data_IF_616656620543
#
_entry.id   IF_616656620543
#
_cell.length_a   1.000
_cell.length_b   1.000
_cell.length_c   1.000
_cell.angle_alpha   90.00
_cell.angle_beta   90.00
_cell.angle_gamma   90.00
#
_symmetry.space_group_name_H-M   'P 1'
#
loop_
_entity.id
_entity.type
_entity.pdbx_description
1 polymer ?
#
# COMPACT_ATOMS: atom_id res chain seq x y z
N UNK A 1 -6.30 15.06 7.05
CA UNK A 1 -5.77 13.13 6.79
C UNK A 1 -6.39 12.49 7.77
N UNK A 2 -6.84 11.20 7.43
CA UNK A 2 -7.07 9.89 8.68
C UNK A 2 -5.63 9.56 9.02
N UNK A 3 -4.96 9.75 10.02
CA UNK A 3 -4.04 9.01 10.70
C UNK A 3 -3.94 7.41 10.05
N UNK A 4 -2.91 6.65 9.65
CA UNK A 4 -2.99 5.24 10.15
C UNK A 4 -2.22 4.96 11.88
N UNK A 5 -2.71 3.38 12.11
CA UNK A 5 -2.32 3.39 13.30
C UNK A 5 -2.06 2.01 13.58
N UNK A 6 -0.69 2.08 13.58
CA UNK A 6 0.66 0.40 13.80
C UNK A 6 -0.26 0.08 14.95
N UNK A 7 -0.65 -1.21 14.47
CA UNK A 7 -1.28 -1.86 15.81
C UNK A 7 -0.25 -2.52 16.13
N UNK A 8 0.48 -3.50 15.48
CA UNK A 8 1.49 -4.40 16.14
C UNK A 8 2.76 -4.36 15.30
N UNK A 9 4.39 -4.54 16.09
CA UNK A 9 5.24 -5.26 14.98
C UNK A 9 6.17 -6.05 15.87
N UNK A 10 6.18 -7.17 14.77
CA UNK A 10 6.82 -8.55 15.64
C UNK A 10 8.19 -8.17 14.48
N UNK A 11 9.16 -9.26 15.17
CA UNK A 11 10.69 -9.60 14.68
C UNK A 11 10.97 -10.93 15.05
N UNK A 12 11.36 -11.40 13.87
CA UNK A 12 11.91 -12.99 14.13
C UNK A 12 12.99 -13.07 13.19
N UNK A 13 14.35 -13.20 14.31
CA UNK A 13 15.61 -12.99 13.72
C UNK A 13 16.07 -14.29 12.97
N UNK A 14 15.19 -15.58 13.05
CA UNK A 14 15.61 -16.66 12.32
C UNK A 14 13.99 -17.50 12.35
N UNK A 15 13.48 -17.11 10.88
CA UNK A 15 12.09 -18.21 11.39
C UNK A 15 12.36 -19.13 10.77
N UNK A 16 11.55 -20.20 11.33
CA UNK A 16 11.89 -21.76 10.11
C UNK A 16 11.60 -21.69 9.02
N UNK A 17 12.31 -22.62 8.35
CA UNK A 17 12.58 -22.87 7.16
C UNK A 17 10.86 -22.84 6.22
N UNK A 18 10.59 -23.45 6.89
CA UNK A 18 9.05 -24.10 6.77
C UNK A 18 7.91 -23.15 6.55
N UNK A 19 8.07 -22.01 7.56
CA UNK A 19 7.50 -20.80 7.71
C UNK A 19 7.52 -20.05 6.75
N UNK A 20 9.44 -20.13 6.38
CA UNK A 20 9.48 -18.43 5.14
C UNK A 20 9.21 -19.58 4.02
N UNK A 21 9.14 -20.92 3.63
CA UNK A 21 8.31 -21.25 2.33
C UNK A 21 7.05 -20.94 2.20
N UNK A 22 6.03 -21.17 3.29
CA UNK A 22 4.60 -20.75 3.11
C UNK A 22 4.63 -19.24 2.86
N UNK A 23 5.42 -18.87 3.60
CA UNK A 23 5.21 -17.20 3.60
C UNK A 23 5.81 -16.08 2.39
N UNK A 24 5.90 -17.41 1.69
CA UNK A 24 6.73 -16.63 0.24
C UNK A 24 8.40 -15.97 0.49
N UNK A 25 8.57 -15.93 1.55
CA UNK A 25 10.36 -15.35 2.01
C UNK A 25 11.12 -15.90 0.94
N UNK A 26 12.21 -15.38 0.04
CA UNK A 26 13.19 -15.68 -0.52
C UNK A 26 14.15 -16.71 0.09
N UNK A 27 14.72 -17.41 -0.74
CA UNK A 27 15.85 -18.10 0.54
C UNK A 27 16.78 -17.80 0.38
N UNK A 28 17.41 -17.63 1.73
CA UNK A 28 18.45 -16.88 2.09
C UNK A 28 18.22 -15.46 2.50
N UNK A 29 17.05 -15.33 2.80
CA UNK A 29 16.21 -14.16 3.66
C UNK A 29 15.55 -14.46 5.00
N UNK A 30 15.90 -15.22 6.14
CA UNK A 30 15.51 -16.43 6.96
C UNK A 30 14.94 -15.06 8.49
N UNK A 31 15.00 -14.18 8.20
CA UNK A 31 15.04 -13.06 8.91
C UNK A 31 13.54 -12.45 8.96
N UNK A 32 12.72 -12.03 9.23
CA UNK A 32 11.14 -11.71 9.24
C UNK A 32 11.05 -10.24 9.91
N UNK A 33 10.38 -9.42 9.28
CA UNK A 33 9.92 -7.97 10.27
C UNK A 33 8.23 -8.32 9.73
N UNK A 34 7.21 -8.33 10.62
CA UNK A 34 5.67 -8.42 10.38
C UNK A 34 5.12 -6.89 11.20
N UNK A 35 4.27 -6.45 10.63
CA UNK A 35 3.80 -5.55 10.38
C UNK A 35 2.04 -5.78 10.82
N UNK A 36 0.96 -4.90 11.63
CA UNK A 36 -0.43 -4.89 11.10
C UNK A 36 -0.87 -3.59 11.62
N UNK A 37 -1.39 -3.06 10.36
CA UNK A 37 -2.46 -1.41 10.24
C UNK A 37 -3.45 -1.63 10.58
N UNK A 38 -4.22 -0.46 10.45
CA UNK A 38 -5.34 -0.08 10.51
C UNK A 38 -5.71 0.47 9.01
N UNK A 39 -4.63 0.64 8.20
CA UNK A 39 -5.04 0.66 6.91
C UNK A 39 -3.98 -0.12 5.86
N UNK A 40 -4.80 -1.05 4.98
CA UNK A 40 -4.11 -1.65 4.45
C UNK A 40 -3.19 -0.69 3.13
N UNK A 41 -3.97 0.10 2.23
CA UNK A 41 -3.34 1.08 1.20
C UNK A 41 -1.93 1.35 1.74
N UNK A 42 -2.07 1.99 2.87
CA UNK A 42 -1.08 3.32 2.75
C UNK A 42 -0.06 1.91 3.25
N UNK A 43 -0.33 1.40 3.87
CA UNK A 43 0.59 0.09 4.25
C UNK A 43 0.96 -0.58 3.07
N UNK A 44 0.66 -0.74 1.88
CA UNK A 44 1.55 -1.50 0.48
C UNK A 44 2.11 -0.17 0.05
N UNK A 45 2.17 0.99 0.14
CA UNK A 45 3.01 2.34 0.19
C UNK A 45 4.00 2.27 0.94
N UNK A 46 4.11 2.14 2.06
CA UNK A 46 5.44 2.01 3.43
C UNK A 46 6.16 0.97 2.34
N UNK A 47 5.31 0.06 2.43
CA UNK A 47 5.90 -1.41 2.58
C UNK A 47 6.77 -1.38 1.14
N UNK A 48 6.19 -0.50 0.28
CA UNK A 48 7.34 -0.36 -0.80
C UNK A 48 8.39 0.43 -0.59
N UNK A 49 8.23 1.39 -0.05
CA UNK A 49 9.38 2.32 0.78
C UNK A 49 10.10 1.85 1.44
N UNK A 50 10.45 0.35 2.10
CA UNK A 50 10.63 -0.20 2.89
C UNK A 50 11.84 -0.83 2.09
N UNK A 51 11.75 -1.54 0.78
CA UNK A 51 12.49 -2.03 -0.29
C UNK A 51 13.33 -1.16 -0.94
N UNK A 52 13.05 -0.01 -0.58
CA UNK A 52 14.27 2.01 -1.24
C UNK A 52 15.10 2.00 -0.34
N UNK A 53 14.98 1.79 1.15
CA UNK A 53 15.50 2.06 2.43
C UNK A 53 16.24 1.30 2.68
N UNK A 54 16.30 -0.06 2.62
CA UNK A 54 16.79 -1.16 3.08
C UNK A 54 17.17 -2.50 2.03
N UNK A 55 18.05 -3.28 2.17
CA UNK A 55 18.24 -4.59 1.56
C UNK A 55 16.90 -5.55 2.52
N UNK A 56 15.58 -5.24 2.16
CA UNK A 56 14.56 -5.92 2.58
C UNK A 56 13.82 -6.56 1.02
N UNK A 57 13.38 -7.89 1.23
CA UNK A 57 11.83 -7.86 0.31
C UNK A 57 10.21 -8.03 1.06
N UNK A 58 9.33 -7.46 0.22
CA UNK A 58 7.72 -7.93 0.67
C UNK A 58 7.65 -9.06 0.40
N UNK A 59 7.31 -10.34 1.13
CA UNK A 59 7.40 -11.26 0.75
C UNK A 59 6.07 -11.76 1.04
N UNK A 60 5.48 -11.09 2.02
CA UNK A 60 3.88 -11.10 2.03
C UNK A 60 3.22 -10.04 2.26
N UNK A 61 1.75 -9.38 1.87
CA UNK A 61 1.28 -8.54 2.17
C UNK A 61 -0.14 -8.48 1.60
N UNK A 62 -1.00 -8.71 2.76
CA UNK A 62 -2.65 -9.06 2.06
C UNK A 62 -3.33 -8.33 2.97
N UNK A 63 -4.00 -7.74 2.47
CA UNK A 63 -5.84 -6.85 3.02
C UNK A 63 -6.82 -8.45 3.56
N UNK A 64 -7.32 -8.16 4.38
CA UNK A 64 -8.38 -8.76 5.08
C UNK A 64 -10.00 -8.09 5.66
N UNK A 65 -10.79 -8.81 5.96
CA UNK A 65 -12.32 -7.99 6.42
C UNK A 65 -11.96 -8.23 7.78
N UNK A 66 -11.55 -7.22 8.56
CA UNK A 66 -11.51 -7.16 9.72
C UNK A 66 -12.04 -6.57 10.70
N UNK A 67 -11.35 -4.44 10.18
CA UNK A 67 -11.66 -3.88 11.07
C UNK A 67 -11.56 -3.54 12.44
N UNK A 68 -11.45 -2.98 13.64
CA UNK A 68 -11.20 -3.09 14.60
C UNK A 68 -13.06 -3.67 15.24
N UNK A 69 -14.04 -3.63 14.38
CA UNK A 69 -15.11 -4.27 15.20
C UNK A 69 -15.07 -5.77 15.06
N UNK A 70 -14.85 -6.47 14.14
CA UNK A 70 -14.72 -7.39 13.92
C UNK A 70 -12.84 -8.43 14.20
N UNK A 71 -12.34 -7.50 14.89
CA UNK A 71 -11.14 -8.08 14.96
C UNK A 71 -11.13 -8.62 16.62
N UNK A 72 -10.91 -9.70 16.68
CA UNK A 72 -10.44 -10.73 17.51
C UNK A 72 -9.27 -10.26 18.89
N UNK A 73 -8.81 -9.37 18.95
CA UNK A 73 -7.84 -8.94 19.65
C UNK A 73 -7.80 -7.72 18.94
N UNK A 74 -6.84 -6.47 20.32
CA UNK A 74 -6.59 -5.12 20.10
C UNK A 74 -5.58 -5.43 18.60
N UNK A 75 -4.89 -5.81 18.19
CA UNK A 75 -3.70 -6.13 17.42
C UNK A 75 -3.82 -7.03 15.86
N UNK A 76 -5.50 -7.00 16.21
CA UNK A 76 -5.92 -7.68 14.31
C UNK A 76 -6.32 -6.02 13.89
N UNK A 77 -5.23 -5.62 12.95
CA UNK A 77 -5.52 -4.93 11.79
C UNK A 77 -6.33 -4.68 10.60
N UNK A 78 -6.32 -4.29 9.30
CA UNK A 78 -6.71 -4.53 8.01
C UNK A 78 -5.90 -4.69 6.92
N UNK A 79 -4.18 -5.30 7.26
CA UNK A 79 -3.77 -5.79 7.00
C UNK A 79 -2.31 -6.36 7.39
N UNK A 80 -1.64 -7.66 6.71
CA UNK A 80 -0.63 -8.19 7.34
C UNK A 80 0.79 -8.02 6.35
N UNK A 81 1.60 -7.14 6.56
CA UNK A 81 2.72 -6.80 5.79
C UNK A 81 4.49 -7.48 6.39
N UNK A 82 4.56 -8.61 5.67
CA UNK A 82 5.99 -8.89 6.04
C UNK A 82 7.06 -8.72 4.95
N UNK A 83 7.89 -7.83 5.93
CA UNK A 83 9.48 -7.94 4.98
C UNK A 83 10.30 -9.31 5.72
N UNK A 84 10.67 -9.45 4.45
CA UNK A 84 12.05 -10.59 4.53
C UNK A 84 13.61 -9.70 4.49
N UNK A 85 14.70 -10.51 5.17
CA UNK A 85 15.97 -10.02 5.01
C UNK A 85 16.93 -11.29 5.47
N UNK A 86 18.20 -11.19 4.84
CA UNK A 86 19.43 -11.78 5.34
C UNK A 86 19.49 -11.92 6.78
N UNK A 87 19.56 -10.35 7.52
CA UNK A 87 20.03 -10.26 8.47
C UNK A 87 18.74 -9.17 9.29
N UNK A 88 18.88 -9.34 10.41
CA UNK A 88 18.12 -8.80 11.40
C UNK A 88 18.23 -7.17 11.47
N UNK A 89 19.30 -6.71 11.69
CA UNK A 89 19.64 -5.36 10.94
C UNK A 89 19.27 -4.55 9.57
N UNK A 90 18.83 -5.09 8.86
CA UNK A 90 18.51 -5.09 7.40
C UNK A 90 16.90 -5.32 7.74
N UNK A 91 16.22 -5.80 8.28
CA UNK A 91 14.52 -5.96 8.79
C UNK A 91 14.08 -4.79 9.83
N UNK A 92 14.88 -4.32 10.59
CA UNK A 92 14.85 -3.29 11.36
C UNK A 92 15.00 -2.53 10.78
N UNK A 93 15.74 -1.60 9.97
CA UNK A 93 16.12 -0.92 9.27
C UNK A 93 14.82 -0.61 8.42
N UNK A 94 14.20 -1.93 7.81
CA UNK A 94 13.52 -1.92 6.76
C UNK A 94 11.87 -1.73 7.27
N UNK A 95 11.85 -1.91 8.35
CA UNK A 95 10.42 -1.70 9.54
C UNK A 95 10.56 0.12 9.77
N UNK A 96 11.91 0.47 10.08
CA UNK A 96 12.23 1.70 10.62
C UNK A 96 11.37 2.72 9.26
N UNK A 97 11.80 2.39 8.01
CA UNK A 97 11.47 3.05 6.72
C UNK A 97 9.82 2.75 7.02
N UNK A 98 8.87 1.74 7.12
CA UNK A 98 7.33 1.76 6.81
C UNK A 98 7.24 2.22 7.91
N UNK A 99 6.79 2.25 9.17
CA UNK A 99 6.86 3.27 10.34
C UNK A 99 7.02 4.61 9.87
N UNK A 100 8.09 5.13 9.51
CA UNK A 100 8.14 6.81 9.18
C UNK A 100 7.16 7.10 8.09
N UNK A 101 7.28 6.15 6.82
CA UNK A 101 6.34 6.73 5.74
C UNK A 101 4.97 6.46 6.23
N UNK A 102 4.53 5.65 7.01
CA UNK A 102 3.28 5.63 7.37
C UNK A 102 2.95 7.21 8.25
N UNK A 103 3.47 7.34 9.12
CA UNK A 103 3.11 9.18 9.73
C UNK A 103 2.70 10.16 8.73
N UNK A 104 3.03 9.85 7.33
CA UNK A 104 2.63 10.83 6.36
C UNK A 104 1.94 10.36 5.43
N UNK A 105 1.32 9.41 5.65
CA UNK A 105 0.58 8.58 4.45
C UNK A 105 -1.01 8.12 5.13
N UNK A 106 -2.15 8.21 4.38
CA UNK A 106 -3.47 7.98 5.00
C UNK A 106 -4.92 8.07 4.24
N UNK A 107 -5.56 8.34 4.08
CA UNK A 107 -6.93 8.86 3.57
C UNK A 107 -7.07 10.09 3.81
N UNK A 108 -7.22 10.98 3.33
CA UNK A 108 -8.38 12.28 2.98
C UNK A 108 -10.03 11.79 3.51
N UNK A 109 -10.43 12.60 4.00
CA UNK A 109 -12.14 13.04 4.38
C UNK A 109 -12.33 14.38 3.55
N UNK A 110 -12.71 13.48 2.33
CA UNK A 110 -13.60 14.22 1.21
C UNK A 110 -14.82 14.96 1.38
N UNK A 111 -15.26 14.14 2.94
CA UNK A 111 -17.10 13.76 2.77
C UNK A 111 -16.63 12.55 2.28
N UNK A 112 -16.35 11.62 1.93
CA UNK A 112 -15.88 10.00 2.38
C UNK A 112 -14.26 10.16 2.14
N UNK A 113 -13.79 8.70 2.60
CA UNK A 113 -12.46 8.44 2.91
C UNK A 113 -11.88 8.09 1.32
N UNK A 114 -10.90 9.27 1.31
CA UNK A 114 -10.20 8.37 -0.33
C UNK A 114 -8.83 8.64 -0.02
N UNK A 115 -8.39 8.17 -0.72
CA UNK A 115 -6.71 7.82 -1.11
C UNK A 115 -6.29 8.74 -2.37
N UNK A 116 -5.28 9.45 -2.90
CA UNK A 116 -5.00 9.65 -3.99
C UNK A 116 -3.39 10.13 -3.65
N UNK A 117 -2.67 9.09 -3.97
CA UNK A 117 -1.15 9.02 -3.66
C UNK A 117 -0.09 8.90 -4.50
N UNK A 118 0.83 10.27 -4.98
CA UNK A 118 1.53 10.13 -5.95
C UNK A 118 3.17 9.17 -5.13
N UNK A 119 3.11 7.87 -5.39
CA UNK A 119 4.46 7.34 -5.55
C UNK A 119 5.44 8.04 -6.71
N UNK A 120 6.41 8.94 -6.17
CA UNK A 120 7.36 9.69 -7.63
C UNK A 120 8.06 8.99 -7.96
N UNK A 121 8.58 7.34 -7.30
CA UNK A 121 9.45 6.31 -7.46
C UNK A 121 9.70 4.91 -7.19
N UNK A 122 8.36 3.57 -7.46
CA UNK A 122 8.21 2.75 -6.74
C UNK A 122 8.93 2.03 -6.94
N UNK A 123 9.42 1.26 -5.26
CA UNK A 123 10.05 0.35 -5.13
C UNK A 123 9.81 -1.25 -5.70
N UNK A 124 10.41 -2.19 -5.43
CA UNK A 124 10.13 -3.78 -5.88
C UNK A 124 8.83 -4.38 -5.83
N UNK A 125 8.02 -3.65 -4.77
CA UNK A 125 6.78 -4.19 -4.41
C UNK A 125 5.67 -3.69 -5.15
N UNK A 126 5.71 -2.40 -5.39
CA UNK A 126 4.59 -1.76 -6.25
C UNK A 126 5.45 -2.09 -7.52
N UNK A 127 6.33 -2.01 -8.02
CA UNK A 127 6.88 -1.97 -9.35
C UNK A 127 6.04 -3.57 -10.24
N UNK A 128 6.60 -4.67 -9.11
CA UNK A 128 5.61 -5.72 -9.18
C UNK A 128 4.05 -6.27 -9.29
N UNK A 129 3.51 -5.41 -8.80
CA UNK A 129 2.17 -4.99 -8.14
C UNK A 129 1.35 -4.67 -9.94
N UNK A 130 2.28 -2.89 -9.99
CA UNK A 130 1.62 -2.11 -11.09
C UNK A 130 1.87 -2.86 -12.43
N UNK A 131 3.28 -4.07 -12.47
CA UNK A 131 3.71 -4.37 -13.78
C UNK A 131 4.32 -3.60 -14.70
N UNK A 132 5.35 -3.05 -13.76
CA UNK A 132 6.18 -1.52 -14.13
C UNK A 132 7.63 -1.86 -14.14
N UNK A 133 8.77 -0.89 -14.49
CA UNK A 133 9.94 -1.00 -14.04
C UNK A 133 10.18 -0.37 -12.74
N UNK A 134 11.26 -0.54 -11.88
CA UNK A 134 11.59 -0.30 -10.33
C UNK A 134 11.92 1.24 -10.96
N UNK A 135 11.30 2.18 -10.15
CA UNK A 135 11.90 3.71 -10.33
C UNK A 135 10.37 4.43 -10.80
N UNK A 136 9.70 3.79 -11.65
CA UNK A 136 8.38 4.27 -12.42
C UNK A 136 7.67 4.80 -11.59
N UNK A 137 7.27 6.50 -11.81
CA UNK A 137 5.97 7.18 -11.22
C UNK A 137 4.72 6.55 -11.00
N UNK A 138 4.01 6.14 -9.95
CA UNK A 138 2.63 5.52 -9.57
C UNK A 138 2.04 6.60 -9.25
N UNK A 139 0.24 6.45 -9.67
CA UNK A 139 -0.89 7.46 -9.10
C UNK A 139 -1.55 6.25 -8.42
N UNK A 140 -1.45 6.09 -7.13
CA UNK A 140 -2.38 4.74 -6.01
C UNK A 140 -3.81 5.40 -5.40
N UNK A 141 -4.63 5.36 -6.31
CA UNK A 141 -5.92 5.72 -5.82
C UNK A 141 -6.97 4.70 -5.46
N UNK A 142 -7.65 4.93 -4.38
CA UNK A 142 -8.40 4.34 -3.42
C UNK A 142 -9.38 5.52 -3.21
N UNK A 143 -10.78 4.70 -2.95
CA UNK A 143 -12.10 5.50 -2.99
C UNK A 143 -12.86 4.83 -2.44
N UNK A 144 -14.42 4.45 -1.65
CA UNK A 144 -15.33 3.97 -2.02
C UNK A 144 -16.25 3.07 -3.70
N UNK A 145 -16.65 2.15 -3.37
CA UNK A 145 -17.17 1.92 -4.60
C UNK A 145 -17.54 2.17 -6.00
N UNK A 146 -18.63 3.61 -5.95
CA UNK A 146 -18.88 4.40 -6.99
C UNK A 146 -18.00 5.18 -7.41
N UNK A 147 -17.51 6.04 -5.83
CA UNK A 147 -16.69 7.46 -5.71
C UNK A 147 -15.43 6.71 -7.07
N UNK A 148 -14.70 5.68 -6.23
CA UNK A 148 -13.64 4.84 -7.18
C UNK A 148 -13.85 4.81 -8.71
N UNK A 149 -14.90 4.05 -9.00
CA UNK A 149 -14.59 3.85 -10.03
C UNK A 149 -15.00 5.65 -11.31
N UNK A 150 -16.09 6.13 -10.94
CA UNK A 150 -16.37 7.40 -11.22
C UNK A 150 -14.66 8.32 -11.38
N UNK A 151 -14.17 8.04 -10.15
CA UNK A 151 -12.51 9.24 -10.36
C UNK A 151 -11.94 8.41 -10.91
N UNK A 152 -11.60 7.39 -10.91
CA UNK A 152 -10.86 6.61 -12.01
C UNK A 152 -10.99 7.13 -13.55
N UNK A 153 -12.28 7.07 -13.93
CA UNK A 153 -12.16 7.47 -15.48
C UNK A 153 -11.98 8.92 -15.77
N UNK A 154 -12.44 10.36 -14.60
CA UNK A 154 -11.75 11.15 -14.45
C UNK A 154 -10.04 11.74 -14.62
N UNK A 155 -9.41 10.59 -13.79
CA UNK A 155 -7.95 10.55 -13.59
C UNK A 155 -7.24 10.21 -14.58
N UNK A 156 -8.14 8.93 -15.81
CA UNK A 156 -7.08 8.97 -16.93
C UNK A 156 -7.55 9.79 -18.22
N UNK A 157 -8.50 10.61 -17.99
CA UNK A 157 -8.66 11.68 -18.75
C UNK A 157 -8.05 12.93 -18.44
N UNK A 158 -7.64 13.32 -17.42
CA UNK A 158 -7.11 14.24 -17.19
C UNK A 158 -5.49 14.18 -17.42
N UNK A 159 -4.53 13.04 -17.46
CA UNK A 159 -3.52 13.19 -17.71
C UNK A 159 -2.92 11.79 -18.31
N UNK A 160 -1.58 11.92 -19.09
CA UNK A 160 -0.84 10.96 -20.21
C UNK A 160 -0.68 10.12 -18.78
N UNK A 161 -1.35 9.67 -18.62
CA UNK A 161 -1.33 8.31 -17.76
C UNK A 161 -1.77 6.96 -18.15
N UNK A 162 -1.17 5.50 -17.96
CA UNK A 162 -1.50 4.40 -18.40
C UNK A 162 -2.09 3.87 -17.26
N UNK A 163 -3.60 2.65 -17.15
CA UNK A 163 -3.71 2.10 -15.79
C UNK A 163 -3.16 1.11 -15.97
N UNK A 164 -2.60 0.75 -14.84
CA UNK A 164 -2.10 -0.44 -14.26
C UNK A 164 -2.43 -1.61 -13.90
N UNK A 165 -3.39 -1.10 -12.80
CA UNK A 165 -4.21 -2.07 -12.46
C UNK A 165 -5.47 -1.36 -11.72
N UNK A 166 -6.73 -2.48 -12.23
CA UNK A 166 -7.53 -1.77 -11.74
C UNK A 166 -8.28 -2.71 -10.64
N UNK A 167 -8.83 -2.21 -9.05
CA UNK A 167 -9.06 -2.80 -8.02
C UNK A 167 -10.93 -2.51 -8.10
N UNK A 168 -11.67 -3.72 -8.69
CA UNK A 168 -12.91 -3.62 -8.70
C UNK A 168 -13.63 -4.25 -7.28
N UNK A 169 -14.59 -3.43 -6.88
CA UNK A 169 -15.46 -4.57 -5.40
C UNK A 169 -15.76 -5.39 -6.54
N UNK A 170 -16.08 -6.61 -5.55
CA UNK A 170 -15.81 -6.75 -3.82
C UNK A 170 -14.42 -6.32 -3.90
N UNK A 171 -14.03 -6.13 -3.05
CA UNK A 171 -12.08 -6.53 -2.32
C UNK A 171 -12.52 -6.31 -1.19
N UNK A 172 -11.16 -6.60 0.05
CA UNK A 172 -11.00 -7.26 1.51
C UNK A 172 -11.92 -5.81 1.84
N UNK A 173 -11.94 -4.80 1.55
CA UNK A 173 -12.08 -3.36 2.10
C UNK A 173 -13.28 -3.02 1.84
N UNK A 174 -13.73 -3.19 1.10
CA UNK A 174 -14.89 -2.90 -0.08
C UNK A 174 -14.59 -1.07 -0.84
N UNK A 175 -13.48 -0.97 -0.78
CA UNK A 175 -13.00 0.30 -1.61
C UNK A 175 -12.65 -0.22 -3.08
N UNK A 176 -12.72 0.63 -3.70
CA UNK A 176 -11.55 0.38 -5.37
C UNK A 176 -10.95 1.29 -5.69
N UNK A 177 -10.58 1.28 -6.97
CA UNK A 177 -9.47 1.99 -7.33
C UNK A 177 -8.21 1.52 -8.39
N UNK A 178 -6.96 1.66 -8.06
CA UNK A 178 -6.35 1.20 -9.14
C UNK A 178 -4.84 2.38 -9.39
N UNK A 179 -3.93 1.59 -9.96
CA UNK A 179 -2.81 2.06 -9.87
C UNK A 179 -2.38 2.23 -11.58
N UNK A 180 -2.05 3.79 -11.63
CA UNK A 180 -1.78 4.52 -13.16
C UNK A 180 -0.45 4.40 -13.42
N UNK A 181 0.34 4.84 -14.03
CA UNK A 181 1.89 4.86 -14.33
C UNK A 181 1.89 6.29 -15.43
N UNK A 182 3.17 7.23 -15.27
CA UNK A 182 3.34 8.25 -16.50
C UNK A 182 4.30 8.97 -15.74
N UNK A 183 4.46 10.03 -16.19
CA UNK A 183 5.45 10.87 -15.49
C UNK A 183 5.08 11.25 -14.40
N UNK A 184 6.15 11.49 -13.55
CA UNK A 184 5.55 12.30 -12.05
C UNK A 184 4.61 13.66 -12.43
N UNK A 185 4.55 14.16 -13.01
CA UNK A 185 3.94 15.65 -13.00
C UNK A 185 2.68 15.13 -13.66
N UNK A 186 1.99 13.73 -14.40
CA UNK A 186 0.95 13.31 -14.92
C UNK A 186 0.46 12.72 -13.87
N UNK A 187 0.82 11.99 -12.99
CA UNK A 187 0.77 10.86 -11.90
C UNK A 187 -0.05 12.03 -10.51
N UNK A 188 0.90 12.69 -10.54
CA UNK A 188 0.23 13.95 -9.58
C UNK A 188 -1.05 14.81 -10.39
N UNK A 189 -1.53 15.01 -11.33
CA UNK A 189 -2.00 15.35 -12.16
C UNK A 189 -3.37 14.50 -11.93
N UNK A 190 -3.24 13.40 -12.34
CA UNK A 190 -4.39 12.55 -11.99
C UNK A 190 -4.62 12.04 -10.60
N UNK A 191 -4.19 12.12 -9.36
CA UNK A 191 -3.88 12.20 -8.06
C UNK A 191 -5.39 13.20 -7.88
N UNK A 192 -5.05 14.57 -8.36
CA UNK A 192 -5.64 15.87 -8.37
C UNK A 192 -6.88 15.66 -8.89
N UNK A 193 -7.02 15.42 -9.99
CA UNK A 193 -8.12 14.84 -10.92
C UNK A 193 -9.34 14.02 -10.49
N UNK A 194 -8.96 12.83 -9.78
CA UNK A 194 -9.12 11.76 -9.07
C UNK A 194 -9.90 12.67 -7.16
N UNK A 195 -9.16 12.97 -6.56
CA UNK A 195 -9.65 13.37 -5.47
C UNK A 195 -10.92 14.59 -6.14
N UNK A 196 -10.82 15.29 -7.06
CA UNK A 196 -11.63 16.07 -7.19
C UNK A 196 -13.13 15.80 -7.90
N UNK A 197 -12.92 14.53 -8.79
CA UNK A 197 -13.85 13.64 -9.07
C UNK A 197 -15.23 13.57 -7.57
N UNK A 198 -14.46 12.80 -6.61
CA UNK A 198 -14.46 12.03 -5.46
C UNK A 198 -15.36 13.15 -4.88
N UNK A 199 -15.03 14.46 -4.78
CA UNK A 199 -15.90 15.42 -4.17
C UNK A 199 -17.09 15.87 -5.27
N UNK A 200 -16.86 16.27 -6.19
CA UNK A 200 -18.29 16.26 -6.79
C UNK A 200 -19.15 15.45 -7.23
N UNK A 201 -18.94 14.02 -6.61
CA UNK A 201 -20.36 12.78 -6.83
C UNK A 201 -21.45 13.22 -5.09
N UNK A 202 -20.74 14.08 -4.49
CA UNK A 202 -21.72 14.16 -3.50
C UNK A 202 -22.46 15.63 -3.49
N UNK A 203 -22.79 16.49 -4.84
CA UNK A 203 -23.17 17.41 -4.95
C UNK A 203 -24.55 17.19 -5.67
#
# INVERSE_FOLDING_TARGET
>A
MIKVNVLAVKYLASASPALCKQLGAPEGLPCLGLITTDCDDATYIALDEATKAAEVQVCYGRSFYGGASNASTPYAGEVLGILAAATPGAVRSGMDAVISALEHMGFEDVGVPCMAYTVSSCGSFLAAEAGVPMGSPIAYLIAPPIESMYAMDAALKAADVKLCKLYTPPTETNFGGGLLTGTQSACQAACGAFMDAVREIKE
#
